data_IF_087563853454
#
_entry.id   IF_087563853454
#
_cell.length_a   1.000
_cell.length_b   1.000
_cell.length_c   1.000
_cell.angle_alpha   90.00
_cell.angle_beta   90.00
_cell.angle_gamma   90.00
#
_symmetry.space_group_name_H-M   'P 1'
#
loop_
_entity.id
_entity.type
_entity.pdbx_description
1 polymer ?
#
# COMPACT_ATOMS: atom_id res chain seq x y z
N UNK A 1 40.05 9.64 -142.35
CA UNK A 1 41.23 10.60 -142.64
C UNK A 1 42.13 10.48 -141.67
N UNK A 2 42.74 9.51 -141.33
CA UNK A 2 43.93 9.91 -140.02
C UNK A 2 45.11 9.98 -141.04
N UNK A 3 45.64 10.96 -140.47
CA UNK A 3 47.19 11.34 -140.66
C UNK A 3 47.67 10.23 -140.60
N UNK A 4 49.08 10.36 -142.17
CA UNK A 4 50.13 9.68 -141.91
C UNK A 4 51.01 9.41 -140.40
N UNK A 5 50.42 8.75 -140.12
CA UNK A 5 51.15 8.27 -138.51
C UNK A 5 52.63 7.90 -139.12
N UNK A 6 53.47 8.96 -138.59
CA UNK A 6 54.63 8.45 -138.73
C UNK A 6 55.14 7.45 -138.52
N UNK A 7 55.72 6.97 -139.20
CA UNK A 7 56.09 5.02 -138.41
C UNK A 7 57.55 5.51 -137.99
N UNK A 8 57.47 5.50 -136.96
CA UNK A 8 58.91 6.00 -135.82
C UNK A 8 59.56 4.68 -136.14
N UNK A 9 60.11 5.38 -136.94
CA UNK A 9 61.34 3.46 -136.76
C UNK A 9 62.63 3.63 -136.01
N UNK A 10 62.98 2.12 -135.64
CA UNK A 10 64.44 2.46 -134.74
C UNK A 10 65.14 2.87 -135.16
N UNK A 11 65.62 3.37 -136.12
CA UNK A 11 66.60 4.09 -136.65
C UNK A 11 66.43 5.70 -136.26
N UNK A 12 64.99 6.33 -135.79
CA UNK A 12 64.56 8.00 -135.94
C UNK A 12 64.76 7.58 -134.07
N UNK A 13 64.51 6.49 -133.41
CA UNK A 13 64.71 6.71 -132.05
C UNK A 13 65.78 6.69 -131.25
N UNK A 14 66.99 5.90 -132.36
CA UNK A 14 68.31 5.71 -131.98
C UNK A 14 69.12 7.59 -132.18
N UNK A 15 68.60 7.95 -133.46
CA UNK A 15 69.30 9.15 -133.56
C UNK A 15 69.11 10.67 -132.82
N UNK A 16 67.25 10.27 -132.18
CA UNK A 16 67.00 11.49 -131.06
C UNK A 16 67.61 11.09 -129.14
N UNK A 17 67.59 9.79 -129.19
CA UNK A 17 68.87 8.79 -128.10
C UNK A 17 70.24 10.20 -128.44
N UNK A 18 70.93 9.24 -128.83
CA UNK A 18 72.23 9.66 -129.66
C UNK A 18 72.00 11.24 -129.21
N UNK A 19 71.63 11.96 -129.95
CA UNK A 19 71.30 13.14 -130.05
C UNK A 19 70.95 14.26 -128.72
N UNK A 20 70.34 13.28 -127.83
CA UNK A 20 70.34 13.29 -126.33
C UNK A 20 71.16 13.54 -125.35
N UNK A 21 72.52 12.91 -125.69
CA UNK A 21 73.72 12.71 -125.12
C UNK A 21 73.83 11.20 -124.94
N UNK A 22 73.05 10.29 -125.19
CA UNK A 22 73.09 9.05 -124.76
C UNK A 22 73.99 8.27 -125.12
N UNK A 23 74.93 7.70 -124.56
CA UNK A 23 75.98 6.75 -125.63
C UNK A 23 75.38 5.69 -126.47
N UNK A 24 76.11 5.83 -127.68
CA UNK A 24 75.15 5.08 -128.86
C UNK A 24 75.01 3.26 -128.77
N UNK A 25 75.38 2.61 -127.91
CA UNK A 25 75.64 1.36 -127.48
C UNK A 25 73.89 1.64 -126.12
N UNK A 26 73.95 2.19 -125.81
CA UNK A 26 72.50 2.70 -124.57
C UNK A 26 71.49 3.13 -125.43
N UNK A 27 71.33 3.90 -126.88
CA UNK A 27 70.41 4.65 -127.49
C UNK A 27 69.80 3.60 -128.48
N UNK A 28 70.96 2.49 -128.82
CA UNK A 28 70.25 1.42 -130.04
C UNK A 28 69.65 0.15 -129.06
N UNK A 29 70.45 0.25 -127.80
CA UNK A 29 69.60 -0.99 -126.95
C UNK A 29 68.13 -0.58 -126.41
N UNK A 30 68.07 0.74 -126.12
CA UNK A 30 66.62 1.91 -125.87
C UNK A 30 65.84 1.73 -126.65
N UNK A 31 66.49 2.25 -128.04
CA UNK A 31 65.60 2.35 -128.97
C UNK A 31 65.05 0.49 -129.92
N UNK A 32 65.79 -0.31 -129.55
CA UNK A 32 65.54 -1.59 -130.03
C UNK A 32 64.14 -1.72 -128.99
N UNK A 33 64.33 -1.83 -127.80
CA UNK A 33 63.28 -1.77 -126.56
C UNK A 33 62.21 -1.43 -126.81
N UNK A 34 62.34 -0.01 -127.57
CA UNK A 34 60.84 0.68 -127.43
C UNK A 34 60.21 0.28 -128.77
N UNK A 35 61.06 0.00 -129.61
CA UNK A 35 60.52 -0.59 -131.36
C UNK A 35 59.69 -1.57 -131.17
N UNK A 36 60.32 -2.39 -130.26
CA UNK A 36 59.67 -3.97 -130.05
C UNK A 36 58.82 -3.76 -129.42
N UNK A 37 58.63 -2.71 -128.50
CA UNK A 37 57.45 -2.97 -127.33
C UNK A 37 58.01 -3.76 -126.05
N UNK A 38 59.02 -3.45 -125.99
CA UNK A 38 60.15 -4.36 -124.38
C UNK A 38 59.89 -3.04 -123.19
N UNK A 39 59.54 -2.50 -123.45
CA UNK A 39 59.24 -1.25 -122.36
C UNK A 39 57.85 -1.46 -122.22
N UNK A 40 56.70 -2.71 -122.14
CA UNK A 40 55.56 -2.93 -122.75
C UNK A 40 55.30 -4.20 -121.73
N UNK A 41 54.25 -4.74 -120.72
CA UNK A 41 53.79 -5.44 -119.99
C UNK A 41 54.83 -5.55 -119.23
N UNK A 42 56.06 -6.09 -119.26
CA UNK A 42 57.13 -6.09 -118.13
C UNK A 42 57.38 -5.10 -116.91
N UNK A 43 57.09 -3.64 -117.62
CA UNK A 43 56.77 -2.61 -116.71
C UNK A 43 55.71 -2.41 -115.54
N UNK A 44 54.71 -2.94 -116.39
CA UNK A 44 53.53 -2.78 -115.61
C UNK A 44 53.44 -3.87 -114.70
N UNK A 45 53.84 -5.20 -115.37
CA UNK A 45 53.81 -6.22 -114.52
C UNK A 45 54.59 -6.06 -113.37
N UNK A 46 55.48 -5.69 -113.49
CA UNK A 46 56.82 -5.13 -112.09
C UNK A 46 55.65 -4.14 -111.27
N UNK A 47 54.97 -3.07 -111.45
CA UNK A 47 54.23 -2.09 -111.13
C UNK A 47 53.05 -3.06 -110.18
N UNK A 48 52.36 -3.65 -111.15
CA UNK A 48 51.54 -5.17 -110.59
C UNK A 48 51.70 -5.48 -109.16
N UNK A 49 53.12 -6.45 -109.63
CA UNK A 49 53.52 -7.30 -108.78
C UNK A 49 53.91 -6.57 -107.26
N UNK A 50 54.77 -5.59 -107.51
CA UNK A 50 55.35 -4.21 -106.40
C UNK A 50 53.97 -3.87 -105.64
N UNK A 51 52.89 -3.24 -106.34
CA UNK A 51 51.72 -2.77 -105.61
C UNK A 51 50.87 -4.06 -104.86
N UNK A 52 51.14 -5.41 -105.49
CA UNK A 52 50.93 -6.17 -104.99
C UNK A 52 51.00 -6.68 -103.79
N UNK A 53 52.44 -6.94 -103.41
CA UNK A 53 53.15 -7.25 -102.78
C UNK A 53 53.00 -5.86 -101.50
N UNK A 54 52.93 -4.75 -101.76
CA UNK A 54 53.10 -3.74 -100.91
C UNK A 54 51.89 -3.70 -99.99
N UNK A 55 50.83 -3.99 -100.99
CA UNK A 55 49.67 -4.21 -100.43
C UNK A 55 49.45 -5.35 -99.43
N UNK A 56 49.73 -6.45 -99.84
CA UNK A 56 49.65 -7.53 -98.98
C UNK A 56 50.62 -7.09 -97.54
N UNK A 57 52.27 -6.40 -97.64
CA UNK A 57 51.90 -6.13 -96.80
C UNK A 57 51.59 -5.01 -95.82
N UNK A 58 50.64 -4.24 -96.38
CA UNK A 58 49.94 -3.47 -96.03
C UNK A 58 49.04 -4.42 -95.36
N UNK A 59 48.08 -5.00 -95.40
CA UNK A 59 47.37 -5.88 -95.16
C UNK A 59 48.25 -6.70 -93.71
N UNK A 60 48.72 -7.51 -94.07
CA UNK A 60 49.34 -7.90 -92.70
C UNK A 60 49.85 -6.94 -91.62
N UNK A 61 50.08 -5.41 -92.06
CA UNK A 61 50.50 -4.63 -90.98
C UNK A 61 49.06 -4.33 -90.18
N UNK A 62 47.96 -4.29 -91.00
CA UNK A 62 46.58 -3.96 -90.60
C UNK A 62 46.18 -5.28 -89.69
N UNK A 63 46.30 -6.38 -90.10
CA UNK A 63 46.19 -7.42 -88.90
C UNK A 63 46.09 -8.05 -88.22
N UNK A 64 48.08 -7.15 -88.34
CA UNK A 64 48.56 -7.53 -86.82
C UNK A 64 48.58 -6.23 -85.94
N UNK A 65 48.47 -5.19 -86.49
CA UNK A 65 47.64 -4.05 -85.46
C UNK A 65 46.58 -4.55 -84.71
N UNK A 66 45.58 -4.68 -85.99
CA UNK A 66 44.25 -5.13 -84.99
C UNK A 66 44.22 -6.37 -84.11
N UNK A 67 45.28 -7.51 -84.09
CA UNK A 67 45.39 -8.41 -83.35
C UNK A 67 45.73 -8.06 -81.77
N UNK A 68 46.77 -7.36 -81.92
CA UNK A 68 47.70 -6.40 -80.81
C UNK A 68 46.82 -5.17 -80.13
N UNK A 69 45.91 -4.52 -80.57
CA UNK A 69 44.44 -4.21 -80.11
C UNK A 69 43.31 -5.14 -79.79
N UNK A 70 43.14 -6.32 -80.10
CA UNK A 70 42.30 -6.92 -79.11
C UNK A 70 43.05 -7.72 -78.11
N UNK A 71 44.12 -8.01 -77.98
CA UNK A 71 45.00 -8.62 -77.18
C UNK A 71 44.95 -7.70 -76.26
N UNK A 72 45.32 -6.08 -76.13
CA UNK A 72 45.41 -5.27 -75.17
C UNK A 72 43.93 -4.63 -74.58
N UNK A 73 42.90 -5.17 -74.99
CA UNK A 73 41.34 -5.07 -75.10
C UNK A 73 41.02 -5.85 -73.82
N UNK A 74 41.03 -7.02 -74.46
CA UNK A 74 40.98 -8.46 -73.67
C UNK A 74 42.04 -8.28 -71.81
N UNK A 75 43.53 -7.97 -72.48
CA UNK A 75 44.42 -7.79 -71.16
C UNK A 75 43.41 -6.70 -70.40
N UNK A 76 42.81 -5.98 -71.24
CA UNK A 76 42.50 -4.75 -69.88
C UNK A 76 41.06 -4.98 -69.14
N UNK A 77 40.46 -5.33 -70.30
CA UNK A 77 39.06 -6.01 -69.42
C UNK A 77 38.87 -7.34 -68.48
N UNK A 78 39.86 -7.99 -68.79
CA UNK A 78 40.61 -8.99 -67.25
C UNK A 78 41.04 -8.11 -66.17
N UNK A 79 41.93 -7.10 -66.19
CA UNK A 79 42.12 -6.52 -65.02
C UNK A 79 41.54 -5.79 -64.50
N UNK A 80 40.17 -5.31 -65.21
CA UNK A 80 39.16 -4.49 -64.72
C UNK A 80 38.47 -5.52 -64.10
N UNK A 81 38.03 -6.49 -64.50
CA UNK A 81 36.96 -7.15 -63.96
C UNK A 81 37.68 -8.32 -62.48
N UNK A 82 39.21 -8.51 -62.64
CA UNK A 82 39.31 -8.82 -61.17
C UNK A 82 39.92 -8.06 -60.09
N UNK A 83 40.27 -6.55 -60.12
CA UNK A 83 39.95 -5.61 -59.63
C UNK A 83 38.78 -5.42 -59.15
N UNK A 84 37.74 -5.11 -59.88
CA UNK A 84 36.02 -5.67 -59.52
C UNK A 84 36.00 -6.28 -58.40
N UNK A 85 36.19 -7.71 -59.31
CA UNK A 85 35.76 -8.65 -57.93
C UNK A 85 36.58 -8.60 -56.62
N UNK A 86 37.90 -8.22 -56.52
CA UNK A 86 38.65 -8.35 -55.16
C UNK A 86 37.90 -6.91 -54.61
N UNK A 87 37.36 -5.70 -55.19
CA UNK A 87 36.70 -4.68 -53.93
C UNK A 87 35.35 -5.45 -54.08
N UNK A 88 34.66 -5.58 -54.89
CA UNK A 88 33.94 -6.47 -54.32
C UNK A 88 33.46 -7.35 -52.79
N UNK A 89 34.99 -8.35 -53.33
CA UNK A 89 35.18 -9.32 -51.76
C UNK A 89 35.65 -8.39 -50.69
N UNK A 90 36.36 -7.77 -50.53
CA UNK A 90 36.57 -6.67 -49.90
C UNK A 90 35.75 -5.86 -49.35
N UNK A 91 34.54 -4.82 -49.80
CA UNK A 91 33.94 -4.73 -49.12
C UNK A 91 32.78 -5.39 -48.27
N UNK A 92 32.32 -6.61 -48.82
CA UNK A 92 31.54 -7.60 -48.45
C UNK A 92 31.94 -8.20 -47.15
N UNK A 93 33.77 -8.14 -46.89
CA UNK A 93 34.11 -8.44 -46.23
C UNK A 93 34.14 -7.32 -45.10
N UNK A 94 33.76 -5.93 -45.19
CA UNK A 94 34.03 -4.77 -44.20
C UNK A 94 32.52 -4.73 -43.79
N UNK A 95 31.57 -5.09 -44.68
CA UNK A 95 30.35 -5.15 -43.91
C UNK A 95 29.92 -6.64 -43.02
N UNK A 96 30.58 -7.93 -43.20
CA UNK A 96 30.07 -8.47 -42.25
C UNK A 96 30.63 -8.45 -41.28
N UNK A 97 32.42 -7.78 -40.89
CA UNK A 97 33.45 -7.40 -39.90
C UNK A 97 32.05 -5.93 -38.90
N UNK A 98 32.16 -5.18 -39.82
CA UNK A 98 30.99 -4.01 -38.97
C UNK A 98 29.42 -4.79 -38.31
N UNK A 99 28.97 -5.55 -39.02
CA UNK A 99 28.05 -5.91 -38.76
C UNK A 99 28.26 -7.01 -37.09
N UNK A 100 29.07 -7.81 -37.27
CA UNK A 100 29.43 -8.73 -35.92
C UNK A 100 29.97 -8.08 -35.26
N UNK A 101 30.67 -6.52 -35.17
CA UNK A 101 30.65 -5.57 -34.66
C UNK A 101 29.97 -5.31 -33.55
N UNK A 102 28.53 -4.90 -34.12
CA UNK A 102 27.33 -3.90 -34.18
C UNK A 102 26.76 -4.74 -32.90
N UNK A 103 26.67 -6.44 -33.70
CA UNK A 103 25.97 -7.52 -32.81
C UNK A 103 26.44 -7.84 -31.46
N UNK A 104 27.53 -7.72 -31.23
CA UNK A 104 28.53 -7.33 -30.05
C UNK A 104 28.19 -6.85 -29.05
N UNK A 105 28.02 -5.87 -29.52
CA UNK A 105 27.53 -4.15 -28.88
C UNK A 105 26.56 -4.27 -28.06
N UNK A 106 25.11 -4.82 -29.31
CA UNK A 106 24.31 -4.91 -28.73
C UNK A 106 23.50 -5.60 -27.91
N UNK A 107 24.56 -7.25 -28.05
CA UNK A 107 24.17 -7.61 -27.02
C UNK A 107 25.02 -7.88 -25.62
N UNK A 108 26.37 -6.77 -25.78
CA UNK A 108 26.90 -6.37 -24.33
C UNK A 108 25.22 -5.35 -23.74
N UNK A 109 24.79 -4.68 -24.30
CA UNK A 109 23.80 -3.98 -23.77
C UNK A 109 22.80 -4.31 -23.32
N UNK A 110 22.53 -4.80 -24.27
CA UNK A 110 21.58 -5.80 -23.02
C UNK A 110 21.61 -6.29 -22.07
N UNK A 111 22.71 -7.43 -21.83
CA UNK A 111 23.06 -7.85 -21.05
C UNK A 111 23.81 -7.01 -19.97
N UNK A 112 24.24 -5.81 -19.99
CA UNK A 112 24.60 -4.92 -18.93
C UNK A 112 22.90 -4.17 -18.28
N UNK A 113 21.94 -4.20 -19.47
CA UNK A 113 20.95 -3.39 -19.18
C UNK A 113 20.32 -4.51 -18.21
N UNK A 114 19.91 -5.47 -18.33
CA UNK A 114 19.47 -6.81 -17.66
C UNK A 114 19.90 -7.06 -16.23
N UNK A 115 21.27 -6.58 -16.19
CA UNK A 115 22.46 -6.58 -14.71
C UNK A 115 21.42 -5.63 -13.77
N UNK A 116 21.48 -4.15 -14.73
CA UNK A 116 21.28 -2.90 -14.02
C UNK A 116 19.81 -3.47 -13.73
N UNK A 117 18.80 -3.85 -14.52
CA UNK A 117 17.40 -4.36 -14.11
C UNK A 117 17.50 -5.37 -12.59
N UNK A 118 18.22 -6.06 -12.89
CA UNK A 118 17.94 -7.19 -11.72
C UNK A 118 18.59 -6.65 -10.51
N UNK A 119 20.06 -5.24 -10.63
CA UNK A 119 20.07 -4.58 -9.23
C UNK A 119 18.89 -4.20 -8.89
N UNK A 120 18.35 -3.13 -9.64
CA UNK A 120 17.03 -2.06 -9.30
C UNK A 120 15.79 -3.07 -8.35
N UNK A 121 15.70 -4.22 -9.04
CA UNK A 121 14.45 -5.48 -8.39
C UNK A 121 15.00 -5.48 -7.15
N UNK A 122 16.14 -6.07 -7.22
CA UNK A 122 16.83 -6.23 -5.67
C UNK A 122 16.70 -5.46 -3.96
N UNK A 123 17.14 -4.07 -4.76
CA UNK A 123 16.97 -2.99 -4.20
C UNK A 123 15.39 -2.36 -3.89
N UNK A 124 14.27 -2.86 -4.55
CA UNK A 124 13.35 -2.38 -4.62
C UNK A 124 12.82 -3.29 -3.52
N UNK A 125 13.06 -5.15 -3.64
CA UNK A 125 12.72 -6.10 -3.03
C UNK A 125 13.17 -5.96 -1.20
N UNK A 126 14.39 -5.30 -1.10
CA UNK A 126 14.78 -4.54 0.51
C UNK A 126 13.70 -3.96 1.12
N UNK A 127 13.97 -2.82 0.33
CA UNK A 127 13.19 -1.48 0.65
C UNK A 127 11.88 -2.14 1.38
N UNK A 128 10.87 -2.93 0.58
CA UNK A 128 9.89 -3.23 0.69
C UNK A 128 9.76 -4.41 1.80
N UNK A 129 11.39 -5.25 1.91
CA UNK A 129 10.95 -5.76 3.27
C UNK A 129 11.00 -5.07 4.77
N UNK A 130 12.18 -4.00 4.21
CA UNK A 130 12.17 -3.06 5.64
C UNK A 130 11.34 -2.19 5.92
N UNK A 131 10.06 -2.20 4.89
CA UNK A 131 8.64 -0.87 4.72
C UNK A 131 8.08 -1.83 5.91
N UNK A 132 7.78 -3.16 5.35
CA UNK A 132 7.07 -4.13 6.57
C UNK A 132 7.44 -4.65 7.57
N UNK A 133 9.01 -4.53 8.11
CA UNK A 133 9.39 -4.87 9.41
C UNK A 133 9.30 -3.45 10.12
N UNK A 134 9.50 -2.13 9.58
CA UNK A 134 9.30 -0.77 10.10
C UNK A 134 7.20 -1.07 10.74
N UNK A 135 6.87 -1.54 9.48
CA UNK A 135 4.95 -1.53 9.59
C UNK A 135 4.87 -2.36 11.13
N UNK A 136 5.31 -3.66 10.84
CA UNK A 136 5.14 -4.65 12.02
C UNK A 136 6.18 -4.31 13.59
N UNK A 137 6.85 -3.08 13.47
CA UNK A 137 7.14 -2.70 15.04
C UNK A 137 6.40 -1.60 15.34
N UNK A 138 5.84 -0.96 14.70
CA UNK A 138 4.78 0.11 14.95
C UNK A 138 3.56 -0.05 15.73
N UNK A 139 2.93 -1.68 14.71
CA UNK A 139 1.96 -2.47 15.33
C UNK A 139 1.88 -2.78 16.68
N UNK A 140 3.13 -3.67 16.76
CA UNK A 140 3.59 -3.88 18.05
C UNK A 140 3.47 -3.33 18.94
N UNK A 141 4.24 -2.02 18.64
CA UNK A 141 4.11 -0.77 19.73
C UNK A 141 2.89 -0.16 20.06
N UNK A 142 1.84 0.29 19.16
CA UNK A 142 0.56 0.44 19.34
C UNK A 142 0.13 -0.64 20.22
N UNK A 143 -0.24 -2.01 19.86
CA UNK A 143 -0.92 -3.21 20.52
C UNK A 143 -0.34 -2.58 22.32
N UNK A 144 0.80 -3.11 22.31
CA UNK A 144 1.62 -2.48 23.91
C UNK A 144 1.12 -1.57 24.03
N UNK A 145 0.41 -0.17 23.39
CA UNK A 145 0.67 1.12 24.43
C UNK A 145 -1.33 0.61 24.92
N UNK A 146 -1.67 0.23 24.03
CA UNK A 146 -3.35 0.24 23.87
C UNK A 146 -3.38 -0.78 25.40
N UNK A 147 -2.49 -1.88 24.94
CA UNK A 147 -2.73 -2.94 26.47
C UNK A 147 -2.37 -2.33 27.77
N UNK A 148 -1.34 -1.37 27.90
CA UNK A 148 -0.91 -0.64 29.05
C UNK A 148 -1.95 0.46 29.27
N UNK A 149 -2.76 1.02 28.42
CA UNK A 149 -4.22 1.68 28.92
C UNK A 149 -5.49 0.96 29.34
N UNK A 150 -5.55 -0.04 28.78
CA UNK A 150 -6.58 -1.00 29.27
C UNK A 150 -6.14 -0.98 30.55
N UNK A 151 -5.11 -1.82 31.15
CA UNK A 151 -4.50 -1.66 32.30
C UNK A 151 -4.24 -0.92 33.58
N UNK A 152 -4.22 0.41 32.94
CA UNK A 152 -4.40 1.46 33.91
C UNK A 152 -5.62 2.36 33.89
N UNK A 153 -6.81 1.31 33.08
CA UNK A 153 -8.32 1.37 33.12
C UNK A 153 -8.38 0.64 34.46
N UNK A 154 -8.66 -0.46 34.21
CA UNK A 154 -8.91 -1.46 35.03
C UNK A 154 -8.49 -1.15 36.01
N UNK A 155 -7.24 -0.79 36.57
CA UNK A 155 -6.84 -0.31 37.92
C UNK A 155 -7.77 0.89 38.39
N UNK A 156 -7.86 2.09 37.49
CA UNK A 156 -9.25 3.17 38.34
C UNK A 156 -10.50 2.74 38.70
N UNK A 157 -10.84 1.48 37.50
CA UNK A 157 -12.20 1.50 38.08
C UNK A 157 -12.15 0.62 39.09
N UNK A 158 -11.08 -0.44 39.65
CA UNK A 158 -11.05 -0.73 41.31
C UNK A 158 -10.84 -0.27 42.18
N UNK A 159 -10.22 0.72 41.71
CA UNK A 159 -10.03 2.05 43.03
C UNK A 159 -11.30 2.87 43.21
N UNK A 160 -11.96 2.88 42.24
CA UNK A 160 -13.37 3.59 42.39
C UNK A 160 -14.27 2.77 43.43
N UNK A 161 -14.23 1.66 42.43
CA UNK A 161 -15.01 0.39 43.29
C UNK A 161 -14.64 0.30 44.62
N UNK A 162 -13.39 0.41 45.10
CA UNK A 162 -13.13 0.24 46.30
C UNK A 162 -13.54 1.60 47.22
N UNK A 163 -13.20 2.59 46.89
CA UNK A 163 -13.67 3.64 47.43
C UNK A 163 -15.43 4.00 47.26
N UNK A 164 -16.17 3.65 46.74
CA UNK A 164 -17.45 3.58 46.74
C UNK A 164 -17.98 2.25 47.66
N UNK A 165 -17.33 1.17 47.66
CA UNK A 165 -17.62 0.41 48.56
C UNK A 165 -17.54 0.82 50.10
N UNK A 166 -16.02 1.71 50.51
CA UNK A 166 -15.55 2.43 51.53
C UNK A 166 -16.70 3.28 52.37
N UNK A 167 -17.29 3.70 51.06
CA UNK A 167 -18.66 5.15 51.82
C UNK A 167 -19.71 4.54 51.82
N UNK A 168 -19.99 3.23 51.00
CA UNK A 168 -21.28 2.18 51.66
C UNK A 168 -21.47 1.84 53.00
N UNK A 169 -20.81 1.97 53.33
CA UNK A 169 -19.93 1.19 54.49
C UNK A 169 -19.64 2.25 55.55
N UNK A 170 -19.62 3.13 55.63
CA UNK A 170 -19.41 4.51 56.39
C UNK A 170 -20.94 4.92 56.45
N UNK A 171 -21.77 4.99 55.16
CA UNK A 171 -23.41 5.51 55.81
C UNK A 171 -24.28 4.20 56.28
N UNK A 172 -23.91 2.98 56.03
CA UNK A 172 -24.34 2.11 56.56
C UNK A 172 -24.51 1.90 58.36
N UNK A 173 -22.91 2.14 58.61
CA UNK A 173 -22.32 2.28 60.02
C UNK A 173 -23.30 3.69 60.79
N UNK A 174 -23.32 4.61 60.55
CA UNK A 174 -23.95 6.02 60.31
C UNK A 174 -25.45 6.04 60.84
N UNK A 175 -26.43 4.78 59.55
CA UNK A 175 -27.58 4.52 59.72
C UNK A 175 -27.95 4.23 61.33
N UNK A 176 -26.32 2.60 60.91
CA UNK A 176 -26.68 1.78 62.14
C UNK A 176 -26.60 2.67 63.56
N UNK A 177 -25.89 3.43 63.76
CA UNK A 177 -25.89 4.01 64.93
C UNK A 177 -27.00 5.58 65.12
N UNK A 178 -27.54 5.68 63.86
CA UNK A 178 -29.06 6.41 63.96
C UNK A 178 -29.88 6.05 64.84
N UNK A 179 -30.39 4.09 64.53
CA UNK A 179 -31.08 3.68 64.28
C UNK A 179 -31.50 3.32 65.73
N UNK A 180 -30.20 2.89 66.36
CA UNK A 180 -29.69 2.83 67.64
C UNK A 180 -30.43 3.86 68.71
N UNK A 181 -29.79 4.96 68.98
CA UNK A 181 -30.26 6.43 69.13
C UNK A 181 -31.67 6.43 69.20
N UNK A 182 -32.16 6.15 68.18
CA UNK A 182 -33.67 6.20 68.08
C UNK A 182 -34.72 5.31 68.86
N UNK A 183 -34.05 3.66 69.02
CA UNK A 183 -34.77 3.16 69.98
C UNK A 183 -33.95 3.52 71.42
N UNK A 184 -33.06 4.10 71.78
CA UNK A 184 -32.57 4.05 73.14
C UNK A 184 -33.45 5.23 73.84
N UNK A 185 -33.63 6.21 72.86
CA UNK A 185 -34.67 7.33 73.03
C UNK A 185 -36.48 6.80 73.15
N UNK A 186 -36.82 5.85 72.27
CA UNK A 186 -38.09 5.11 72.32
C UNK A 186 -38.20 4.42 74.26
N UNK A 187 -37.35 3.40 74.37
CA UNK A 187 -37.09 3.26 75.66
C UNK A 187 -37.02 4.14 76.85
N UNK A 188 -36.21 5.59 77.00
CA UNK A 188 -37.18 6.51 77.64
C UNK A 188 -37.91 6.87 77.92
N UNK A 189 -38.37 6.94 76.78
CA UNK A 189 -40.03 7.35 76.10
C UNK A 189 -41.26 6.76 76.98
N UNK A 190 -40.78 4.98 76.97
CA UNK A 190 -41.64 4.22 77.69
C UNK A 190 -41.29 3.81 79.53
N UNK A 191 -40.02 4.37 79.61
CA UNK A 191 -39.41 4.16 80.94
C UNK A 191 -40.81 5.49 81.57
N UNK A 192 -40.44 6.91 81.01
CA UNK A 192 -40.93 8.01 81.21
C UNK A 192 -42.60 7.81 81.78
N UNK A 193 -43.17 7.12 81.04
CA UNK A 193 -44.37 6.85 80.36
C UNK A 193 -45.26 5.83 81.54
N UNK A 194 -44.49 4.61 82.12
CA UNK A 194 -44.37 3.81 83.02
C UNK A 194 -44.54 4.13 84.30
N UNK A 195 -43.64 5.17 84.13
CA UNK A 195 -43.37 6.11 85.60
C UNK A 195 -44.55 6.99 86.15
N UNK A 196 -45.42 7.54 85.13
CA UNK A 196 -46.59 8.43 84.65
C UNK A 196 -47.41 7.82 85.27
N UNK A 197 -47.81 6.37 85.12
CA UNK A 197 -48.70 5.46 85.23
C UNK A 197 -48.90 4.80 86.17
N UNK A 198 -47.52 4.85 87.31
CA UNK A 198 -47.22 4.42 88.51
C UNK A 198 -47.61 6.06 89.25
N UNK A 199 -47.39 6.66 88.61
CA UNK A 199 -47.95 8.19 90.08
C UNK A 199 -49.11 8.47 89.42
N UNK A 200 -49.80 8.38 88.43
CA UNK A 200 -51.64 8.13 88.51
C UNK A 200 -52.33 7.04 89.29
N UNK A 201 -51.81 6.21 89.15
CA UNK A 201 -51.76 4.67 90.17
C UNK A 201 -51.99 5.01 91.95
N UNK A 202 -50.91 5.62 92.33
CA UNK A 202 -50.34 5.91 93.48
C UNK A 202 -51.82 7.47 93.97
N UNK A 203 -51.92 8.03 93.40
CA UNK A 203 -53.08 8.93 93.39
C UNK A 203 -54.04 8.39 93.70
N UNK A 204 -54.47 7.65 92.88
CA UNK A 204 -56.25 6.99 92.63
C UNK A 204 -55.75 6.04 93.85
N UNK A 205 -55.08 5.15 94.38
CA UNK A 205 -54.96 4.46 95.78
C UNK A 205 -55.08 5.58 96.85
N UNK A 206 -54.48 6.18 96.73
CA UNK A 206 -54.45 7.72 97.88
C UNK A 206 -56.25 8.03 97.86
N UNK A 207 -56.51 8.27 96.86
CA UNK A 207 -58.11 8.74 97.16
C UNK A 207 -58.57 8.01 97.26
N UNK A 208 -58.24 6.73 96.81
CA UNK A 208 -59.76 5.45 97.58
C UNK A 208 -59.74 5.17 98.82
N UNK A 209 -58.28 5.29 99.47
CA UNK A 209 -57.89 5.31 100.97
C UNK A 209 -58.68 6.31 101.68
N UNK A 210 -58.35 7.41 101.06
CA UNK A 210 -59.25 8.86 101.52
C UNK A 210 -60.91 8.67 101.78
N UNK A 211 -61.66 7.81 100.77
CA UNK A 211 -62.82 7.89 100.77
C UNK A 211 -63.01 6.67 101.72
N UNK A 212 -62.31 5.24 101.59
CA UNK A 212 -62.28 4.26 102.53
C UNK A 212 -62.82 4.87 104.31
N UNK A 213 -61.82 5.63 104.83
CA UNK A 213 -61.28 6.31 105.64
C UNK A 213 -62.64 6.78 106.11
N UNK A 214 -63.44 8.18 105.31
CA UNK A 214 -64.13 8.52 105.37
C UNK A 214 -65.70 8.23 105.63
N UNK A 215 -65.82 7.04 104.66
CA UNK A 215 -66.51 6.31 104.96
C UNK A 215 -66.97 5.03 106.57
N UNK A 216 -65.18 4.90 106.86
CA UNK A 216 -65.50 4.24 108.34
C UNK A 216 -65.93 5.44 109.23
N UNK A 217 -65.54 6.28 109.23
CA UNK A 217 -66.00 7.03 109.92
C UNK A 217 -67.41 7.27 109.98
N UNK A 218 -67.93 7.92 108.84
CA UNK A 218 -69.50 8.23 108.78
C UNK A 218 -70.33 6.87 108.88
N UNK A 219 -69.61 5.61 108.97
CA UNK A 219 -70.18 4.40 109.30
C UNK A 219 -70.09 4.22 110.92
N UNK A 220 -68.82 4.64 111.63
CA UNK A 220 -68.91 4.55 113.31
C UNK A 220 -69.48 5.63 113.72
N UNK A 221 -69.43 6.98 113.19
CA UNK A 221 -70.20 7.93 114.11
C UNK A 221 -72.23 7.71 113.95
N UNK A 222 -72.80 6.39 112.92
CA UNK A 222 -73.90 5.93 112.44
C UNK A 222 -74.22 5.25 114.02
N UNK A 223 -73.24 4.02 113.89
CA UNK A 223 -73.01 3.03 114.98
C UNK A 223 -73.03 3.60 116.46
N UNK A 224 -72.32 4.72 116.77
CA UNK A 224 -72.23 5.42 117.62
C UNK A 224 -73.48 6.24 118.25
N UNK A 225 -74.40 6.80 117.19
CA UNK A 225 -75.68 7.33 117.33
C UNK A 225 -76.78 6.18 117.80
N UNK A 226 -76.50 5.41 116.70
CA UNK A 226 -77.73 4.29 117.04
C UNK A 226 -77.30 3.61 118.56
N UNK A 227 -76.10 3.50 118.90
CA UNK A 227 -75.63 2.93 120.33
C UNK A 227 -76.39 3.84 121.48
N UNK A 228 -76.29 5.28 121.15
CA UNK A 228 -76.60 6.41 121.65
C UNK A 228 -78.27 6.10 122.15
N UNK A 229 -79.36 5.97 120.86
CA UNK A 229 -80.36 5.99 121.24
C UNK A 229 -80.78 4.59 121.82
N UNK A 230 -80.20 3.22 121.66
CA UNK A 230 -80.53 2.01 122.46
C UNK A 230 -80.15 2.42 124.14
N UNK A 231 -79.01 3.50 123.66
CA UNK A 231 -78.87 3.42 125.44
C UNK A 231 -80.03 4.12 126.41
N UNK A 232 -80.52 5.07 125.33
CA UNK A 232 -81.18 6.31 125.92
C UNK A 232 -82.88 4.94 126.20
N UNK A 233 -83.19 4.24 125.05
CA UNK A 233 -84.52 3.16 125.40
C UNK A 233 -83.93 2.13 126.11
N UNK A 234 -82.88 1.80 126.31
CA UNK A 234 -82.77 1.03 127.61
C UNK A 234 -82.80 1.21 129.38
N UNK A 235 -82.50 2.59 129.64
CA UNK A 235 -82.40 3.96 130.38
C UNK A 235 -84.59 3.52 130.39
N UNK A 236 -84.79 4.57 129.38
CA UNK A 236 -86.40 4.38 129.46
C UNK A 236 -87.05 3.54 129.76
N UNK A 237 -86.73 2.39 129.18
CA UNK A 237 -87.20 0.74 129.34
C UNK A 237 -86.57 0.38 131.08
N UNK A 238 -85.41 0.52 131.53
CA UNK A 238 -84.96 0.52 132.51
C UNK A 238 -86.25 1.36 133.68
N UNK A 239 -86.27 2.60 133.65
CA UNK A 239 -87.44 3.45 134.46
C UNK A 239 -88.59 3.24 134.16
N UNK A 240 -89.63 2.36 133.22
CA UNK A 240 -90.97 1.85 132.92
C UNK A 240 -90.41 0.83 133.59
N UNK A 241 -90.00 -0.29 133.71
CA UNK A 241 -89.51 -1.79 134.69
C UNK A 241 -89.99 -1.09 136.05
N UNK A 242 -88.92 -0.28 136.57
CA UNK A 242 -88.92 0.43 138.08
C UNK A 242 -90.13 0.37 138.44
N UNK A 243 -90.91 1.34 137.70
CA UNK A 243 -92.12 2.18 137.82
C UNK A 243 -93.30 1.58 137.80
N UNK A 244 -93.43 0.09 136.91
CA UNK A 244 -93.97 -0.91 136.76
C UNK A 244 -94.32 -1.64 137.93
N UNK A 245 -92.79 -2.31 138.38
CA UNK A 245 -92.79 -3.22 139.73
C UNK A 245 -92.71 -2.16 140.99
N UNK A 246 -93.10 -1.03 140.93
CA UNK A 246 -93.55 -0.04 142.10
C UNK A 246 -94.72 -0.09 142.16
N UNK A 247 -95.20 0.36 141.31
CA UNK A 247 -97.04 0.28 141.09
C UNK A 247 -97.97 -1.25 141.63
N UNK A 248 -96.75 -2.51 140.88
CA UNK A 248 -97.32 -3.52 141.41
C UNK A 248 -97.74 -3.75 142.46
N UNK A 249 -96.02 -3.39 143.43
CA UNK A 249 -96.06 -3.61 144.69
C UNK A 249 -96.78 -2.78 145.52
N UNK A 250 -96.94 -1.57 145.22
CA UNK A 250 -98.28 -0.67 145.59
C UNK A 250 -99.48 -1.12 145.92
N UNK A 251 -99.79 -1.70 144.56
CA UNK A 251 -101.14 -2.62 144.43
C UNK A 251 -101.42 -4.03 145.15
N UNK A 252 -100.25 -4.88 145.29
CA UNK A 252 -100.02 -5.60 146.32
C UNK A 252 -100.16 -5.29 147.50
N UNK A 253 -99.61 -4.25 148.29
CA UNK A 253 -100.44 -3.28 149.54
C UNK A 253 -101.53 -3.38 150.04
N UNK A 254 -102.22 -2.82 148.69
CA UNK A 254 -103.40 -2.56 148.30
C UNK A 254 -104.78 -4.07 148.64
N UNK A 255 -103.95 -4.86 148.24
CA UNK A 255 -104.65 -5.86 148.17
C UNK A 255 -104.59 -6.92 149.80
N UNK A 256 -103.39 -6.39 150.56
CA UNK A 256 -103.25 -7.52 151.57
C UNK A 256 -104.02 -6.53 152.95
N UNK A 257 -105.20 -5.98 152.66
CA UNK A 257 -106.27 -5.85 153.82
C UNK A 257 -107.90 -6.32 153.69
#
# INVERSE_FOLDING_TARGET
MGLPQSVITQQMVIAELVKAGINREIATDLSYRYYKNELTYKDLEYLETNFGVNFDKLLDRINGVEKRLEDKINGIENNLNLKIEMTERSLKSEIVSVRTELDNKIENLESNLNIRIDGVRNELRSDIKDLDNKICTVESNLNLKIDTKFGELDNNIKNVESNLNVRIDSVRNELKSDIKELDNRIDVKFSELDNKIEISKMELDSKISIIENNLNIKIDKSISDLKGVLKLHGWMFGTIITISLGIFLALISLLVK
#
